data_IF_467975628196
#
_entry.id   IF_467975628196
#
_cell.length_a   1.000
_cell.length_b   1.000
_cell.length_c   1.000
_cell.angle_alpha   90.00
_cell.angle_beta   90.00
_cell.angle_gamma   90.00
#
_symmetry.space_group_name_H-M   'P 1'
#
loop_
_entity.id
_entity.type
_entity.pdbx_description
1 polymer ?
#
# COMPACT_ATOMS: atom_id res chain seq x y z
N UNK A 1 21.79 28.88 -54.83
CA UNK A 1 22.23 28.06 -54.05
C UNK A 1 22.88 26.83 -54.20
N UNK A 2 22.50 26.07 -55.28
CA UNK A 2 23.19 24.80 -55.41
C UNK A 2 24.38 25.08 -56.49
N UNK A 3 24.70 26.11 -57.15
CA UNK A 3 26.07 26.32 -58.26
C UNK A 3 27.14 25.68 -57.34
N UNK A 4 27.29 26.50 -55.95
CA UNK A 4 28.73 26.73 -55.69
C UNK A 4 29.14 25.23 -54.99
N UNK A 5 28.23 23.89 -54.94
CA UNK A 5 28.78 23.16 -54.40
C UNK A 5 29.11 21.98 -55.39
N UNK A 6 28.85 22.50 -56.58
CA UNK A 6 29.39 21.42 -57.79
C UNK A 6 30.61 21.31 -57.67
N UNK A 7 31.26 22.87 -57.82
CA UNK A 7 32.69 23.58 -58.27
C UNK A 7 33.92 23.29 -57.03
N UNK A 8 33.38 23.00 -55.86
CA UNK A 8 34.47 22.85 -54.32
C UNK A 8 35.07 20.79 -55.05
N UNK A 9 35.87 21.06 -54.64
CA UNK A 9 37.23 20.33 -54.43
C UNK A 9 36.45 18.78 -53.61
N UNK A 10 36.96 17.66 -54.33
CA UNK A 10 36.01 16.45 -53.23
C UNK A 10 36.26 15.87 -52.12
N UNK A 11 37.29 16.98 -51.58
CA UNK A 11 38.02 16.80 -50.13
C UNK A 11 36.81 17.70 -49.24
N UNK A 12 37.22 18.94 -49.82
CA UNK A 12 36.30 20.16 -49.46
C UNK A 12 34.11 19.44 -48.96
N UNK A 13 34.00 18.80 -50.01
CA UNK A 13 32.59 18.31 -50.08
C UNK A 13 32.70 16.99 -49.37
N UNK A 14 33.33 16.25 -48.54
CA UNK A 14 33.14 15.39 -47.94
C UNK A 14 33.56 15.95 -46.38
N UNK A 15 34.64 17.02 -46.44
CA UNK A 15 34.47 17.61 -44.95
C UNK A 15 32.99 18.35 -44.80
N UNK A 16 32.39 19.05 -45.75
CA UNK A 16 31.34 19.73 -44.88
C UNK A 16 30.15 18.48 -44.97
N UNK A 17 30.24 17.20 -45.79
CA UNK A 17 28.93 16.19 -45.64
C UNK A 17 29.49 15.76 -43.88
N UNK A 18 30.41 14.95 -44.13
CA UNK A 18 31.01 15.12 -42.48
C UNK A 18 30.93 15.98 -41.46
N UNK A 19 30.72 17.18 -41.52
CA UNK A 19 30.92 18.07 -40.23
C UNK A 19 29.16 18.00 -40.37
N UNK A 20 28.30 18.29 -41.09
CA UNK A 20 26.88 17.86 -40.88
C UNK A 20 26.43 16.84 -40.75
N UNK A 21 26.55 15.73 -40.92
CA UNK A 21 26.30 14.49 -40.33
C UNK A 21 26.71 14.17 -38.94
N UNK A 22 27.85 14.94 -38.33
CA UNK A 22 28.44 15.20 -36.88
C UNK A 22 27.59 16.35 -36.07
N UNK A 23 27.47 17.00 -36.85
CA UNK A 23 26.48 17.79 -36.21
C UNK A 23 24.98 17.42 -36.05
N UNK A 24 24.14 16.61 -36.94
CA UNK A 24 22.67 15.72 -36.52
C UNK A 24 22.80 15.38 -35.56
N UNK A 25 24.19 14.24 -35.63
CA UNK A 25 23.90 13.20 -34.79
C UNK A 25 24.01 13.80 -33.32
N UNK A 26 24.78 14.87 -32.89
CA UNK A 26 25.01 15.83 -31.91
C UNK A 26 23.56 16.04 -31.14
N UNK A 27 23.22 16.87 -31.86
CA UNK A 27 21.22 17.55 -32.08
C UNK A 27 20.42 15.90 -32.03
N UNK A 28 20.94 15.22 -32.42
CA UNK A 28 19.65 13.86 -31.98
C UNK A 28 20.26 13.47 -30.93
N UNK A 29 21.09 13.70 -30.39
CA UNK A 29 21.88 13.05 -29.16
C UNK A 29 21.40 13.55 -28.01
N UNK A 30 21.46 14.68 -27.78
CA UNK A 30 21.05 16.37 -27.04
C UNK A 30 19.49 15.86 -27.00
N UNK A 31 19.08 15.98 -28.05
CA UNK A 31 17.19 15.62 -28.28
C UNK A 31 17.20 14.74 -26.96
N UNK A 32 17.63 13.19 -27.02
CA UNK A 32 17.51 12.04 -26.36
C UNK A 32 17.86 11.86 -24.76
N UNK A 33 18.69 12.95 -24.82
CA UNK A 33 19.47 13.39 -23.31
C UNK A 33 17.91 13.86 -22.84
N UNK A 34 17.16 15.07 -23.26
CA UNK A 34 16.35 15.97 -22.91
C UNK A 34 15.28 15.54 -21.82
N UNK A 35 14.85 13.80 -22.80
CA UNK A 35 14.08 13.20 -22.48
C UNK A 35 14.10 12.77 -21.38
N UNK A 36 15.73 13.02 -20.16
CA UNK A 36 15.65 12.09 -19.12
C UNK A 36 15.65 13.20 -18.37
N UNK A 37 14.30 13.70 -17.82
CA UNK A 37 14.15 15.31 -17.04
C UNK A 37 13.39 14.74 -15.54
N UNK A 38 13.06 13.40 -15.30
CA UNK A 38 12.96 13.11 -13.73
C UNK A 38 13.72 11.62 -13.10
N UNK A 39 13.41 12.29 -12.08
CA UNK A 39 14.52 11.10 -11.47
C UNK A 39 14.08 9.77 -10.41
N UNK A 40 14.29 8.87 -9.96
CA UNK A 40 13.57 8.28 -9.01
C UNK A 40 15.12 7.42 -8.23
N UNK A 41 14.38 7.91 -6.64
CA UNK A 41 15.72 7.14 -5.89
C UNK A 41 15.55 5.88 -5.35
N UNK A 42 15.76 5.03 -5.95
CA UNK A 42 15.76 3.66 -5.46
C UNK A 42 16.44 3.11 -4.02
N UNK A 43 15.41 2.74 -3.62
CA UNK A 43 15.94 1.89 -2.36
C UNK A 43 15.71 0.11 -2.57
N UNK A 44 16.26 -0.52 -3.13
CA UNK A 44 16.46 -1.83 -3.19
C UNK A 44 17.33 -2.95 -2.63
N UNK A 45 16.76 -4.11 -2.49
CA UNK A 45 17.37 -5.54 -2.02
C UNK A 45 17.69 -6.32 -3.18
N UNK A 46 18.69 -6.69 -3.65
CA UNK A 46 20.34 -6.39 -3.50
C UNK A 46 20.50 -4.78 -3.91
N UNK A 47 21.59 -4.39 -3.50
CA UNK A 47 21.90 -3.03 -4.23
C UNK A 47 22.07 -3.23 -5.51
N UNK A 48 22.75 -3.98 -6.09
CA UNK A 48 23.20 -3.73 -7.14
C UNK A 48 21.97 -4.48 -8.47
N UNK A 49 21.74 -3.87 -9.54
CA UNK A 49 20.89 -4.72 -9.59
C UNK A 49 20.76 -4.13 -11.45
N UNK A 50 20.00 -4.90 -12.34
CA UNK A 50 19.48 -4.29 -13.76
C UNK A 50 18.39 -3.64 -14.00
N UNK A 51 17.97 -2.36 -14.04
CA UNK A 51 16.57 -1.51 -15.17
C UNK A 51 16.49 -2.15 -15.89
N UNK A 52 15.01 -2.42 -16.78
CA UNK A 52 14.88 -1.99 -18.18
C UNK A 52 13.03 -1.55 -18.09
N UNK A 53 12.82 -0.17 -18.96
CA UNK A 53 11.53 0.33 -19.02
C UNK A 53 11.52 0.90 -20.39
N UNK A 54 10.91 0.57 -21.40
CA UNK A 54 10.49 1.80 -22.84
C UNK A 54 11.61 0.93 -22.97
N UNK A 55 12.06 2.00 -23.87
CA UNK A 55 13.62 1.55 -25.15
C UNK A 55 14.85 1.23 -24.02
N UNK A 56 14.87 1.77 -22.60
CA UNK A 56 16.41 1.07 -21.76
C UNK A 56 15.94 0.20 -21.35
N UNK A 57 16.85 -0.66 -21.56
CA UNK A 57 17.44 -2.09 -21.58
C UNK A 57 18.77 -2.42 -20.63
N UNK A 58 18.42 -3.04 -19.75
CA UNK A 58 19.47 -3.75 -18.92
C UNK A 58 20.72 -2.59 -18.26
N UNK A 59 20.00 -1.40 -17.96
CA UNK A 59 21.04 -0.50 -17.57
C UNK A 59 21.24 -0.80 -15.94
N UNK A 60 22.40 -1.02 -15.49
CA UNK A 60 22.90 -1.17 -14.52
C UNK A 60 22.64 -0.05 -13.62
N UNK A 61 21.99 -0.05 -12.28
CA UNK A 61 21.90 0.68 -11.31
C UNK A 61 22.21 0.30 -10.19
N UNK A 62 22.23 0.97 -8.68
CA UNK A 62 22.75 0.63 -7.35
C UNK A 62 21.41 1.46 -6.49
N UNK A 63 20.98 0.45 -5.75
CA UNK A 63 20.26 1.23 -4.30
C UNK A 63 20.66 2.02 -3.73
N UNK A 64 20.19 3.08 -3.23
CA UNK A 64 20.48 4.61 -2.65
C UNK A 64 21.01 5.28 -3.64
N UNK A 65 20.74 5.24 -4.61
CA UNK A 65 20.79 6.16 -6.02
C UNK A 65 19.83 7.05 -6.59
N UNK A 66 20.31 7.96 -7.05
CA UNK A 66 19.45 9.32 -7.84
C UNK A 66 20.07 8.11 -9.00
N UNK A 67 18.91 8.08 -9.58
CA UNK A 67 18.77 7.69 -11.49
C UNK A 67 17.96 8.48 -12.36
N UNK A 68 18.36 9.08 -13.06
CA UNK A 68 17.73 9.88 -14.41
C UNK A 68 16.90 8.64 -14.90
N UNK A 69 15.53 9.42 -15.48
CA UNK A 69 14.89 8.10 -16.05
C UNK A 69 13.89 9.35 -16.88
N UNK A 70 13.20 9.22 -17.78
CA UNK A 70 11.87 9.94 -18.59
C UNK A 70 10.94 9.64 -17.93
N UNK A 71 10.17 10.78 -17.82
CA UNK A 71 8.72 11.13 -16.82
C UNK A 71 7.94 10.15 -17.75
N UNK A 72 6.66 10.32 -17.32
CA UNK A 72 5.45 9.46 -18.23
C UNK A 72 5.24 8.20 -17.08
N UNK A 73 4.25 7.19 -17.87
CA UNK A 73 3.86 6.16 -17.00
C UNK A 73 4.76 5.04 -18.26
N UNK A 74 5.48 4.29 -17.14
CA UNK A 74 6.79 2.99 -17.80
C UNK A 74 6.34 2.03 -16.80
N UNK A 75 6.61 1.11 -17.49
CA UNK A 75 6.57 -0.73 -17.30
C UNK A 75 7.95 -0.56 -16.64
N UNK A 76 8.50 -0.90 -15.64
CA UNK A 76 9.87 -0.82 -15.16
C UNK A 76 10.07 -2.24 -14.90
N UNK A 77 11.04 -2.90 -15.27
CA UNK A 77 11.69 -4.08 -14.53
C UNK A 77 13.03 -4.08 -13.68
N UNK A 78 12.71 -4.92 -12.48
CA UNK A 78 14.09 -4.89 -11.97
C UNK A 78 14.70 -5.88 -11.79
N UNK A 79 15.78 -6.28 -11.82
CA UNK A 79 16.38 -7.99 -12.14
C UNK A 79 17.84 -7.96 -11.44
N UNK A 80 18.24 -9.02 -10.80
CA UNK A 80 19.58 -9.16 -10.33
C UNK A 80 19.96 -10.60 -9.91
N UNK A 81 21.30 -10.81 -10.33
CA UNK A 81 21.45 -12.63 -10.54
C UNK A 81 21.23 -13.16 -9.17
N UNK A 82 20.67 -14.67 -9.42
CA UNK A 82 19.68 -15.10 -8.05
C UNK A 82 18.46 -14.74 -7.89
N UNK A 83 18.05 -13.38 -7.96
CA UNK A 83 16.95 -13.22 -7.42
C UNK A 83 15.65 -13.35 -8.51
N UNK A 84 14.22 -13.12 -8.45
CA UNK A 84 13.20 -12.93 -9.10
C UNK A 84 13.26 -11.85 -9.71
N UNK A 85 12.95 -11.19 -10.65
CA UNK A 85 12.39 -10.60 -11.27
C UNK A 85 11.53 -9.62 -10.84
N UNK A 86 11.24 -8.23 -10.28
CA UNK A 86 10.37 -7.37 -10.24
C UNK A 86 9.93 -6.29 -11.32
N UNK A 87 8.51 -6.47 -11.34
CA UNK A 87 8.34 -5.80 -12.34
C UNK A 87 6.48 -4.85 -11.76
N UNK A 88 6.92 -3.50 -11.71
CA UNK A 88 6.15 -2.65 -11.65
C UNK A 88 5.74 -1.27 -12.64
N UNK A 89 4.63 -1.20 -12.54
CA UNK A 89 4.18 0.40 -13.12
C UNK A 89 4.21 1.42 -12.55
N UNK A 90 5.21 2.61 -12.60
CA UNK A 90 5.35 3.60 -12.34
C UNK A 90 5.19 4.86 -13.25
N UNK A 91 4.77 5.77 -12.98
CA UNK A 91 3.90 7.00 -12.71
C UNK A 91 4.66 8.33 -12.58
N UNK A 92 5.52 8.61 -13.10
CA UNK A 92 6.10 9.90 -12.81
C UNK A 92 5.93 11.07 -13.74
N UNK A 93 6.20 12.29 -13.12
CA UNK A 93 6.03 13.46 -13.74
C UNK A 93 7.13 14.16 -14.19
N UNK A 94 7.28 15.16 -14.80
CA UNK A 94 8.32 16.24 -15.76
C UNK A 94 9.29 16.19 -13.89
N UNK A 95 10.14 16.18 -14.43
CA UNK A 95 11.11 16.91 -13.00
C UNK A 95 10.95 16.25 -11.70
N UNK A 96 9.80 15.74 -11.51
CA UNK A 96 9.80 15.13 -10.20
C UNK A 96 10.79 14.28 -9.58
N UNK A 97 11.30 13.91 -8.23
CA UNK A 97 11.87 13.34 -7.85
C UNK A 97 10.95 11.82 -6.96
N UNK A 98 11.45 10.65 -7.82
CA UNK A 98 10.32 9.70 -6.65
C UNK A 98 10.44 8.62 -6.25
N UNK A 99 10.67 8.23 -4.87
CA UNK A 99 11.53 7.17 -4.47
C UNK A 99 10.60 5.79 -4.20
N UNK A 100 11.35 4.69 -4.77
CA UNK A 100 11.00 3.53 -4.77
C UNK A 100 11.50 2.13 -4.11
N UNK A 101 10.66 2.20 -3.16
CA UNK A 101 11.30 1.29 -2.41
C UNK A 101 10.97 -0.28 -2.50
N UNK A 102 11.83 -1.84 -2.75
CA UNK A 102 11.14 -2.51 -3.11
C UNK A 102 12.27 -4.04 -2.52
N UNK A 103 12.52 -5.37 -2.43
CA UNK A 103 13.40 -5.95 -2.52
C UNK A 103 12.76 -6.93 -3.42
N UNK A 104 13.74 -7.73 -4.04
CA UNK A 104 13.78 -8.72 -5.04
C UNK A 104 13.81 -9.78 -4.12
N UNK A 105 12.85 -11.15 -4.48
CA UNK A 105 12.79 -12.01 -4.21
C UNK A 105 14.43 -13.33 -4.54
N UNK A 106 14.90 -13.74 -3.44
CA UNK A 106 16.25 -14.32 -3.38
C UNK A 106 15.77 -16.00 -3.58
N UNK A 107 16.05 -16.27 -4.45
CA UNK A 107 16.05 -17.71 -5.73
C UNK A 107 17.25 -18.67 -5.22
N UNK A 108 18.48 -18.21 -5.16
CA UNK A 108 19.76 -18.76 -4.77
C UNK A 108 20.44 -19.00 -3.49
N UNK A 109 20.93 -19.91 -2.89
CA UNK A 109 21.25 -19.32 -1.39
C UNK A 109 22.51 -18.41 -1.27
N UNK A 110 23.26 -18.03 -2.57
CA UNK A 110 23.85 -16.74 -2.30
C UNK A 110 23.32 -15.84 -2.03
N UNK A 111 22.03 -15.52 -2.74
CA UNK A 111 20.99 -14.65 -2.81
C UNK A 111 20.71 -14.55 -1.56
N UNK A 112 19.86 -15.61 -0.81
CA UNK A 112 19.37 -15.66 0.60
C UNK A 112 20.62 -14.92 1.58
N UNK A 113 21.60 -15.52 1.33
CA UNK A 113 22.94 -14.91 2.44
C UNK A 113 23.00 -13.22 2.07
N UNK A 114 23.08 -13.03 0.91
CA UNK A 114 22.65 -11.50 0.47
C UNK A 114 21.89 -10.71 0.72
N UNK A 115 20.45 -11.22 0.77
CA UNK A 115 19.36 -10.77 1.15
C UNK A 115 19.47 -10.75 2.89
N UNK A 116 19.62 -11.50 3.65
CA UNK A 116 20.05 -11.73 4.55
C UNK A 116 20.95 -10.62 5.47
N UNK A 117 21.88 -10.02 4.87
CA UNK A 117 22.49 -9.01 5.44
C UNK A 117 22.27 -7.52 6.21
N UNK A 118 22.87 -7.83 7.52
CA UNK A 118 22.01 -6.15 8.45
C UNK A 118 22.01 -4.88 7.56
N UNK A 119 22.95 -4.46 6.54
CA UNK A 119 22.64 -3.30 5.78
C UNK A 119 21.39 -3.05 4.74
N UNK A 120 20.40 -3.99 5.12
CA UNK A 120 19.14 -4.14 4.68
C UNK A 120 18.25 -3.69 5.20
N UNK A 121 18.08 -3.81 7.28
CA UNK A 121 17.82 -3.77 7.55
C UNK A 121 16.57 -2.31 7.70
N UNK A 122 17.13 -1.03 7.14
CA UNK A 122 16.59 -0.12 7.26
C UNK A 122 15.45 -0.11 5.57
N UNK A 123 15.92 -0.84 4.63
CA UNK A 123 14.98 -1.46 3.67
C UNK A 123 13.86 -2.43 4.10
N UNK A 124 14.33 -3.32 5.01
CA UNK A 124 12.97 -4.05 5.18
C UNK A 124 12.51 -3.66 6.13
N UNK A 125 12.63 -2.81 7.16
CA UNK A 125 11.69 -1.64 7.80
C UNK A 125 10.90 -0.69 6.96
N UNK A 126 11.32 -0.28 6.16
CA UNK A 126 10.56 0.45 5.28
C UNK A 126 9.50 -0.21 4.38
N UNK A 127 9.85 -1.50 3.49
CA UNK A 127 9.13 -2.14 3.26
C UNK A 127 7.71 -2.37 3.82
N UNK A 128 8.03 -3.11 5.21
CA UNK A 128 7.32 -3.66 6.54
C UNK A 128 6.25 -2.36 6.77
N UNK A 129 6.83 -1.32 6.91
CA UNK A 129 6.29 -0.17 7.59
C UNK A 129 4.94 0.51 6.34
N UNK A 130 5.40 0.49 4.91
CA UNK A 130 4.55 0.37 3.47
C UNK A 130 3.19 -0.64 3.86
N UNK A 131 3.57 -1.62 4.43
CA UNK A 131 2.70 -2.78 3.79
C UNK A 131 1.91 -2.51 5.42
N UNK A 132 2.11 -2.19 6.40
CA UNK A 132 1.77 -1.73 7.66
C UNK A 132 0.58 -0.67 7.18
N UNK A 133 1.08 0.16 7.05
CA UNK A 133 0.01 1.57 6.50
C UNK A 133 -1.05 1.31 5.62
N UNK A 134 -0.70 0.35 4.70
CA UNK A 134 -1.92 -0.40 3.37
C UNK A 134 -2.60 -0.71 4.13
N UNK A 135 -2.15 -1.81 4.92
CA UNK A 135 -3.06 -2.96 5.52
C UNK A 135 -4.00 -2.27 6.36
N UNK A 136 -3.52 -1.16 7.40
CA UNK A 136 -3.87 -0.28 8.49
C UNK A 136 -4.96 0.68 7.53
N UNK A 137 -4.70 1.40 6.39
CA UNK A 137 -5.55 2.24 5.89
C UNK A 137 -7.01 1.07 4.87
N UNK A 138 -6.57 -0.09 4.88
CA UNK A 138 -7.67 -1.35 4.48
C UNK A 138 -8.58 -1.69 5.10
N UNK A 139 -8.22 -1.61 6.83
CA UNK A 139 -8.31 -1.64 7.49
C UNK A 139 -9.52 -0.96 8.62
N UNK A 140 -9.17 0.36 8.10
CA UNK A 140 -10.02 1.64 8.45
C UNK A 140 -10.78 1.88 7.13
N UNK A 141 -10.64 1.93 5.79
CA UNK A 141 -11.91 2.06 5.42
C UNK A 141 -12.96 0.81 4.78
N UNK A 142 -12.52 -0.22 5.99
CA UNK A 142 -13.83 -1.78 6.01
C UNK A 142 -14.41 -0.91 7.04
N UNK A 143 -13.44 -0.76 7.95
CA UNK A 143 -13.97 -0.31 9.06
C UNK A 143 -13.96 0.87 9.74
N UNK A 144 -15.19 2.36 9.24
CA UNK A 144 -14.98 3.18 9.47
C UNK A 144 -14.88 3.64 10.68
N UNK A 145 -15.69 2.92 11.98
CA UNK A 145 -15.96 2.89 13.05
C UNK A 145 -14.37 3.02 14.03
N UNK A 146 -13.45 2.24 13.43
CA UNK A 146 -12.13 2.38 14.59
C UNK A 146 -11.34 3.77 14.76
N UNK A 147 -11.40 4.56 13.31
CA UNK A 147 -11.30 5.75 13.63
C UNK A 147 -12.19 6.68 15.03
N UNK A 148 -13.06 6.24 15.41
CA UNK A 148 -14.03 6.94 16.36
C UNK A 148 -14.18 6.08 17.92
N UNK A 149 -12.76 4.83 17.52
CA UNK A 149 -12.82 4.14 18.84
C UNK A 149 -11.33 3.97 19.14
N UNK A 150 -10.59 3.70 20.53
CA UNK A 150 -12.33 3.67 21.98
C UNK A 150 -12.85 4.62 22.54
N UNK A 151 -13.82 4.28 22.85
CA UNK A 151 -14.99 5.49 22.95
C UNK A 151 -14.72 5.31 25.29
N UNK A 152 -14.79 6.53 25.83
CA UNK A 152 -14.95 6.29 27.05
C UNK A 152 -15.83 6.92 27.54
N UNK A 153 -16.87 6.45 28.24
CA UNK A 153 -17.92 6.48 29.30
C UNK A 153 -17.58 6.89 30.95
N UNK A 154 -18.26 7.58 31.38
CA UNK A 154 -18.41 7.27 33.08
C UNK A 154 -18.26 5.97 33.33
N UNK A 155 -19.50 5.18 33.01
CA UNK A 155 -19.99 3.81 33.46
C UNK A 155 -19.62 3.18 32.36
N UNK A 156 -19.16 3.16 30.98
CA UNK A 156 -19.45 2.41 29.93
C UNK A 156 -17.55 2.77 29.33
N UNK A 157 -16.99 1.38 28.38
CA UNK A 157 -16.19 1.56 27.96
C UNK A 157 -16.10 1.07 26.68
N UNK A 158 -16.21 1.36 24.90
CA UNK A 158 -16.23 0.81 23.72
C UNK A 158 -14.70 0.37 23.20
N UNK A 159 -15.02 -0.49 22.64
CA UNK A 159 -13.70 -0.60 21.89
C UNK A 159 -13.93 -1.47 20.64
N UNK A 160 -12.94 -2.04 19.76
CA UNK A 160 -12.84 -3.09 19.10
C UNK A 160 -12.59 -4.05 19.09
N UNK A 161 -13.63 -5.16 19.14
CA UNK A 161 -13.03 -6.79 19.14
C UNK A 161 -13.16 -7.85 18.18
N UNK A 162 -13.15 -8.91 18.60
CA UNK A 162 -13.11 -10.03 17.58
C UNK A 162 -14.76 -10.17 16.91
N UNK A 163 -14.98 -9.76 15.74
CA UNK A 163 -16.73 -10.39 15.18
C UNK A 163 -16.69 -11.64 15.24
N UNK A 164 -18.30 -12.13 15.87
CA UNK A 164 -18.65 -13.26 15.65
C UNK A 164 -19.64 -14.24 14.91
N UNK A 165 -20.67 -13.14 14.15
CA UNK A 165 -20.99 -13.52 12.75
C UNK A 165 -19.45 -13.53 11.76
N UNK A 166 -19.88 -14.76 10.47
CA UNK A 166 -18.88 -14.77 9.43
C UNK A 166 -19.67 -14.02 8.25
N UNK A 167 -20.82 -13.93 8.77
CA UNK A 167 -21.47 -13.00 7.28
C UNK A 167 -21.07 -11.18 7.52
N UNK A 168 -21.27 -11.13 6.58
CA UNK A 168 -20.90 -9.08 6.62
C UNK A 168 -20.09 -8.73 6.00
N UNK A 169 -19.42 -7.35 5.24
CA UNK A 169 -18.39 -6.77 5.44
C UNK A 169 -17.17 -6.08 6.19
N UNK A 170 -17.53 -6.24 7.52
CA UNK A 170 -16.66 -5.62 8.72
C UNK A 170 -16.30 -6.84 8.99
N UNK A 171 -14.69 -6.50 9.08
CA UNK A 171 -13.43 -7.25 9.65
C UNK A 171 -13.86 -7.40 11.24
N UNK A 172 -14.93 -6.19 11.90
CA UNK A 172 -14.06 -6.29 13.18
C UNK A 172 -16.01 -6.50 13.85
N UNK A 173 -15.83 -6.63 15.27
CA UNK A 173 -17.21 -6.26 15.96
C UNK A 173 -16.84 -4.94 16.92
N UNK A 174 -17.65 -4.91 17.68
CA UNK A 174 -17.92 -3.45 18.90
C UNK A 174 -17.94 -4.41 20.24
N UNK A 175 -17.40 -4.20 21.20
CA UNK A 175 -17.32 -4.42 22.14
C UNK A 175 -17.82 -3.30 23.17
N UNK A 176 -18.84 -3.41 24.15
CA UNK A 176 -19.27 -2.54 25.24
C UNK A 176 -18.59 -3.29 26.21
N UNK A 177 -18.27 -3.00 27.42
CA UNK A 177 -18.16 -3.09 28.84
C UNK A 177 -19.02 -1.92 29.44
N UNK A 178 -19.83 -2.28 30.32
CA UNK A 178 -20.33 -1.19 31.40
C UNK A 178 -19.89 -1.80 32.70
N UNK A 179 -20.28 -1.07 33.60
CA UNK A 179 -20.00 -0.55 34.93
C UNK A 179 -20.70 -1.76 36.07
N UNK A 180 -21.78 -1.53 35.71
CA UNK A 180 -22.88 -2.58 36.23
C UNK A 180 -23.55 -3.34 34.97
N UNK A 181 -23.46 -4.37 35.62
CA UNK A 181 -23.78 -5.45 34.29
C UNK A 181 -25.53 -5.68 34.76
N UNK A 182 -26.54 -5.33 35.44
CA UNK A 182 -27.55 -5.28 35.51
C UNK A 182 -28.23 -3.64 35.19
N UNK A 183 -27.23 -2.42 34.62
CA UNK A 183 -27.96 -1.78 34.62
C UNK A 183 -28.34 -1.19 32.75
N UNK A 184 -29.04 -1.44 32.65
CA UNK A 184 -29.73 -0.93 31.34
C UNK A 184 -29.19 0.12 30.70
N UNK A 185 -29.15 1.43 31.19
CA UNK A 185 -29.20 2.08 31.18
C UNK A 185 -27.43 2.90 30.54
N UNK A 186 -26.93 2.17 31.12
CA UNK A 186 -25.64 2.43 30.75
C UNK A 186 -24.91 1.87 29.44
N UNK A 187 -26.26 1.05 29.34
CA UNK A 187 -25.90 0.33 27.64
C UNK A 187 -26.48 1.46 26.95
N UNK A 188 -27.68 1.92 26.78
CA UNK A 188 -28.01 2.57 26.31
C UNK A 188 -27.44 3.95 26.14
N UNK A 189 -26.83 4.26 27.15
CA UNK A 189 -25.87 5.51 26.86
C UNK A 189 -24.61 5.54 25.92
N UNK A 190 -24.02 3.95 26.06
CA UNK A 190 -23.05 3.58 25.13
C UNK A 190 -23.49 3.48 23.67
N UNK A 191 -24.94 3.04 23.45
CA UNK A 191 -25.46 3.32 22.12
C UNK A 191 -25.51 4.41 21.53
N UNK A 192 -26.05 5.59 22.47
CA UNK A 192 -25.98 6.35 22.03
C UNK A 192 -25.15 7.25 21.65
N UNK A 193 -24.13 7.47 22.37
CA UNK A 193 -22.75 7.45 22.38
C UNK A 193 -22.13 7.21 20.45
N UNK A 194 -22.14 5.48 20.46
CA UNK A 194 -22.07 5.13 19.30
C UNK A 194 -23.05 5.76 17.92
N UNK A 195 -23.89 6.32 17.87
CA UNK A 195 -24.88 6.58 17.33
C UNK A 195 -24.47 8.11 16.99
N UNK A 196 -24.14 9.13 17.79
CA UNK A 196 -23.56 10.26 18.12
C UNK A 196 -21.82 10.15 17.49
N UNK A 197 -21.22 9.03 17.26
CA UNK A 197 -20.11 9.09 15.96
C UNK A 197 -20.18 8.57 14.75
N UNK A 198 -21.76 8.57 14.57
CA UNK A 198 -22.23 8.34 13.19
C UNK A 198 -21.58 6.43 13.11
N UNK A 199 -21.48 5.88 14.07
CA UNK A 199 -21.80 4.38 14.21
C UNK A 199 -22.94 3.92 14.17
N UNK A 200 -23.57 2.97 13.10
CA UNK A 200 -25.06 2.30 13.33
C UNK A 200 -24.49 1.03 13.96
N UNK A 201 -25.30 0.49 14.90
CA UNK A 201 -25.50 -0.81 15.65
C UNK A 201 -25.50 -2.09 15.05
N UNK A 202 -26.40 -1.79 13.65
CA UNK A 202 -27.04 -2.80 13.08
C UNK A 202 -25.48 -3.19 12.05
N UNK A 203 -25.08 -2.52 11.65
CA UNK A 203 -23.53 -2.52 10.89
C UNK A 203 -22.47 -3.43 11.37
N UNK A 204 -22.23 -3.62 12.94
CA UNK A 204 -21.85 -4.32 13.31
C UNK A 204 -22.26 -5.49 14.19
N UNK A 205 -21.33 -6.37 14.29
CA UNK A 205 -21.01 -7.43 15.64
C UNK A 205 -21.26 -6.58 16.75
N UNK A 206 -21.89 -6.64 17.98
CA UNK A 206 -21.96 -6.13 19.06
C UNK A 206 -22.26 -6.99 20.22
N UNK A 207 -21.35 -6.90 21.43
CA UNK A 207 -20.77 -7.76 22.64
C UNK A 207 -21.23 -6.56 23.08
N UNK A 208 -21.99 -7.10 24.24
CA UNK A 208 -22.05 -5.77 25.76
C UNK A 208 -21.53 -7.25 26.88
N UNK A 209 -20.44 -7.11 27.70
CA UNK A 209 -20.27 -7.27 28.47
C UNK A 209 -19.82 -9.03 28.26
N UNK A 210 -19.20 -9.16 27.20
CA UNK A 210 -18.55 -10.54 26.40
C UNK A 210 -20.16 -11.25 25.84
N UNK A 211 -21.44 -10.79 26.00
CA UNK A 211 -22.58 -11.54 25.66
C UNK A 211 -22.93 -10.64 24.39
N UNK A 212 -23.75 -12.01 23.54
CA UNK A 212 -24.13 -11.22 21.81
C UNK A 212 -25.26 -10.58 21.89
N UNK A 213 -25.05 -9.00 21.34
CA UNK A 213 -26.25 -8.34 21.17
C UNK A 213 -27.01 -8.94 19.68
N UNK A 214 -28.08 -9.54 19.83
CA UNK A 214 -28.86 -10.53 18.44
C UNK A 214 -29.76 -9.09 18.21
N UNK A 215 -29.31 -9.58 16.30
CA UNK A 215 -29.92 -9.28 15.29
C UNK A 215 -31.64 -9.57 15.84
N UNK A 216 -32.81 -8.84 15.47
CA UNK A 216 -34.36 -9.14 15.09
C UNK A 216 -34.13 -10.66 14.54
N UNK A 217 -33.35 -10.70 13.80
CA UNK A 217 -33.44 -11.91 12.85
C UNK A 217 -33.02 -13.02 13.26
N UNK A 218 -32.06 -12.83 14.54
CA UNK A 218 -31.22 -13.74 15.31
C UNK A 218 -32.70 -14.49 16.32
N UNK A 219 -33.06 -13.24 16.75
CA UNK A 219 -34.09 -13.33 17.87
C UNK A 219 -35.44 -14.21 17.26
N UNK A 220 -36.52 -13.71 16.08
CA UNK A 220 -36.96 -14.27 15.91
C UNK A 220 -37.01 -15.75 14.98
N UNK A 221 -35.70 -16.30 14.77
CA UNK A 221 -35.23 -17.35 14.45
C UNK A 221 -34.95 -18.76 15.32
N UNK A 222 -34.74 -17.99 16.34
CA UNK A 222 -34.47 -18.51 18.10
C UNK A 222 -32.97 -19.22 17.59
N UNK A 223 -31.95 -18.93 16.56
CA UNK A 223 -30.65 -19.49 16.61
C UNK A 223 -29.89 -18.80 18.05
N UNK A 224 -30.55 -17.63 18.40
CA UNK A 224 -30.43 -16.90 19.57
C UNK A 224 -30.95 -17.31 20.82
N UNK A 225 -30.67 -17.56 22.16
CA UNK A 225 -31.79 -17.61 23.30
C UNK A 225 -31.57 -16.22 24.73
N UNK A 226 -31.87 -15.87 25.27
CA UNK A 226 -32.20 -15.21 25.85
C UNK A 226 -31.66 -15.77 27.46
N UNK A 227 -30.29 -15.31 28.25
CA UNK A 227 -29.99 -15.92 29.27
C UNK A 227 -30.74 -16.05 30.34
N UNK A 228 -30.43 -17.92 30.96
CA UNK A 228 -31.10 -17.93 31.81
C UNK A 228 -30.85 -17.15 33.22
N UNK A 229 -31.84 -17.45 33.90
CA UNK A 229 -32.07 -17.25 35.59
C UNK A 229 -31.81 -15.83 36.41
N UNK A 230 -30.87 -15.33 37.06
CA UNK A 230 -31.29 -13.95 37.17
C UNK A 230 -30.34 -12.86 36.58
N UNK A 231 -30.27 -13.27 34.77
CA UNK A 231 -29.36 -12.44 34.00
C UNK A 231 -30.42 -11.32 33.43
N UNK A 232 -30.09 -10.04 33.46
CA UNK A 232 -30.85 -9.32 32.23
C UNK A 232 -31.32 -9.25 31.08
N UNK A 233 -31.98 -8.61 30.90
CA UNK A 233 -33.39 -9.07 29.86
C UNK A 233 -32.06 -8.79 28.32
N UNK A 234 -31.01 -8.11 28.45
CA UNK A 234 -30.64 -7.72 27.09
C UNK A 234 -29.30 -8.87 27.14
N UNK A 235 -29.36 -10.10 28.12
CA UNK A 235 -28.16 -11.34 28.04
C UNK A 235 -29.28 -12.16 26.85
N UNK A 236 -28.17 -12.35 25.77
CA UNK A 236 -28.10 -13.41 24.81
C UNK A 236 -27.05 -14.16 24.58
N UNK A 237 -27.04 -15.45 24.29
CA UNK A 237 -25.95 -16.41 23.70
C UNK A 237 -26.95 -17.13 22.48
N UNK A 238 -25.70 -17.64 21.73
CA UNK A 238 -26.04 -18.92 20.72
C UNK A 238 -26.49 -19.73 21.28
N UNK A 239 -27.81 -20.48 20.72
CA UNK A 239 -28.10 -21.60 21.34
C UNK A 239 -26.67 -22.98 20.85
N UNK A 240 -26.54 -23.31 22.09
CA UNK A 240 -25.28 -24.40 22.06
C UNK A 240 -26.31 -25.36 21.28
N UNK A 241 -26.07 -25.98 19.62
CA UNK A 241 -26.78 -26.84 18.82
C UNK A 241 -26.24 -28.72 19.26
#
# INVERSE_FOLDING_TARGET
MFNIFTQLDRKVKIAIISFVGLSISLIIYAIYLLQFDATIYVYSIPDNLTMSYGDVKNQRISSRKDIKVKHGNHKFTFSANGFESYTTEININKNEKKNIIFALEPITDEAKKEYAKDKYTDIKEGIAGKKSREATRQLENKNPAIKSLPIHGRDFYIFPCDRYRSEGDKTIGICITVTDYFNRSQIDEAFAKLKEKGINQEDYDIKVNNHIWPTEKEKSTGVVVQCRGSNPDWCYTYRDI
#
